data_IF_232041122133
#
_entry.id   IF_232041122133
#
_cell.length_a   1.000
_cell.length_b   1.000
_cell.length_c   1.000
_cell.angle_alpha   90.00
_cell.angle_beta   90.00
_cell.angle_gamma   90.00
#
_symmetry.space_group_name_H-M   'P 1'
#
loop_
_entity.id
_entity.type
_entity.pdbx_description
1 polymer ?
#
# COMPACT_ATOMS: atom_id res chain seq x y z
N UNK A 1 -19.65 -17.75 -5.74
CA UNK A 1 -19.38 -16.77 -4.63
C UNK A 1 -18.37 -15.76 -5.29
N UNK A 2 -18.26 -14.39 -5.33
CA UNK A 2 -17.43 -13.92 -6.13
C UNK A 2 -16.36 -13.14 -5.05
N UNK A 3 -14.75 -13.12 -5.61
CA UNK A 3 -13.79 -12.83 -5.09
C UNK A 3 -13.54 -11.27 -4.58
N UNK A 4 -13.97 -11.04 -3.26
CA UNK A 4 -14.29 -10.07 -2.25
C UNK A 4 -12.69 -8.79 -2.48
N UNK A 5 -11.76 -9.84 -2.72
CA UNK A 5 -10.39 -8.77 -2.79
C UNK A 5 -10.23 -8.42 -4.23
N UNK A 6 -10.71 -7.21 -4.53
CA UNK A 6 -10.18 -6.96 -5.82
C UNK A 6 -9.67 -5.78 -5.66
N UNK A 7 -8.88 -5.61 -6.70
CA UNK A 7 -7.60 -3.97 -6.75
C UNK A 7 -8.71 -3.05 -6.67
N UNK A 8 -8.16 -1.98 -6.23
CA UNK A 8 -8.86 -0.99 -5.59
C UNK A 8 -9.21 -0.90 -4.51
N UNK A 9 -9.72 -2.18 -3.62
CA UNK A 9 -9.95 -2.48 -2.37
C UNK A 9 -8.70 -2.09 -1.46
N UNK A 10 -9.64 -1.48 0.12
CA UNK A 10 -8.65 -1.11 0.86
C UNK A 10 -8.40 -2.33 1.63
N UNK A 11 -7.56 -2.65 2.41
CA UNK A 11 -6.94 -3.50 3.31
C UNK A 11 -6.15 -2.85 4.20
N UNK A 12 -6.66 -3.83 5.76
CA UNK A 12 -5.53 -3.49 6.47
C UNK A 12 -4.93 -4.69 6.52
N UNK A 13 -3.28 -3.97 7.42
CA UNK A 13 -2.43 -5.01 7.33
C UNK A 13 -2.17 -5.69 8.76
N UNK A 14 -2.20 -6.73 8.80
CA UNK A 14 -2.39 -7.62 10.04
C UNK A 14 -0.98 -8.25 10.60
N UNK A 15 0.20 -8.26 9.73
CA UNK A 15 1.51 -8.76 10.21
C UNK A 15 2.40 -7.78 9.59
N UNK A 16 3.46 -7.64 10.46
CA UNK A 16 5.09 -7.67 10.03
C UNK A 16 4.98 -5.99 10.50
N UNK A 17 6.36 -5.50 10.09
CA UNK A 17 6.45 -3.93 10.06
C UNK A 17 5.56 -3.01 9.95
N UNK A 18 4.31 -3.03 9.36
CA UNK A 18 2.96 -2.08 8.57
C UNK A 18 1.67 -2.82 9.36
N UNK A 19 1.86 -3.10 10.03
CA UNK A 19 0.87 -3.57 11.05
C UNK A 19 -0.12 -2.68 11.56
N UNK A 20 -1.35 -2.60 10.97
CA UNK A 20 -2.53 -1.72 11.91
C UNK A 20 -2.43 -0.63 10.47
N UNK A 21 -1.69 -0.95 9.58
CA UNK A 21 -1.76 0.49 8.15
C UNK A 21 -2.65 -0.24 7.31
N UNK A 22 -3.22 1.06 6.55
CA UNK A 22 -4.41 0.83 5.69
C UNK A 22 -3.50 0.54 4.70
N UNK A 23 -3.86 -0.01 3.85
CA UNK A 23 -3.26 -0.28 2.00
C UNK A 23 -4.61 -0.12 0.77
N UNK A 24 -3.79 -0.08 0.18
CA UNK A 24 -4.98 -0.19 -1.81
C UNK A 24 -4.28 -1.83 -2.24
N UNK A 25 -5.44 -2.67 -2.56
CA UNK A 25 -4.57 -3.43 -3.15
C UNK A 25 -4.38 -3.24 -5.05
N UNK A 26 -3.37 -3.44 -4.76
CA UNK A 26 -2.98 -2.88 -6.32
C UNK A 26 -3.39 -3.76 -7.50
N UNK A 27 -2.39 -4.99 -7.43
CA UNK A 27 -2.54 -6.45 -8.22
C UNK A 27 -2.96 -7.68 -7.34
N UNK A 28 -3.82 -8.72 -7.63
CA UNK A 28 -3.68 -9.73 -6.81
C UNK A 28 -2.45 -10.56 -7.50
N UNK A 29 -1.68 -11.33 -6.49
CA UNK A 29 -1.16 -12.40 -7.32
C UNK A 29 -1.10 -13.82 -6.59
N UNK A 30 -1.59 -14.82 -7.39
CA UNK A 30 -1.18 -16.13 -6.60
C UNK A 30 -0.13 -16.77 -6.67
N UNK A 31 0.78 -16.65 -5.22
CA UNK A 31 1.74 -17.68 -4.90
C UNK A 31 2.84 -16.74 -4.83
N UNK A 32 4.41 -17.14 -4.20
CA UNK A 32 4.97 -16.60 -3.27
C UNK A 32 5.72 -15.53 -2.72
N UNK A 33 6.53 -15.77 -1.79
CA UNK A 33 7.14 -15.28 -0.69
C UNK A 33 8.65 -14.89 -0.62
N UNK A 34 9.46 -13.96 -0.08
CA UNK A 34 10.67 -14.07 0.39
C UNK A 34 10.72 -12.41 1.89
N UNK A 35 11.85 -12.31 2.12
CA UNK A 35 12.13 -11.75 3.41
C UNK A 35 12.43 -9.94 3.23
N UNK A 36 12.46 -9.66 4.40
CA UNK A 36 13.43 -8.01 4.73
C UNK A 36 14.60 -7.47 5.78
N UNK A 37 14.84 -7.01 5.89
CA UNK A 37 15.81 -5.97 6.43
C UNK A 37 15.75 -4.54 6.87
N UNK A 38 16.37 -3.90 7.89
CA UNK A 38 16.58 -3.38 8.96
C UNK A 38 17.13 -1.81 8.96
N UNK A 39 16.39 -0.75 8.51
CA UNK A 39 16.64 0.58 9.18
C UNK A 39 15.53 1.30 9.40
N UNK A 40 15.20 1.53 10.29
CA UNK A 40 13.74 1.62 10.93
C UNK A 40 13.84 3.28 11.59
N UNK A 41 14.75 3.92 11.67
CA UNK A 41 15.29 5.10 12.67
C UNK A 41 14.80 6.85 11.83
N UNK A 42 15.12 7.03 11.10
CA UNK A 42 14.64 7.85 10.72
C UNK A 42 13.31 8.48 10.00
N UNK A 43 12.64 7.99 10.82
CA UNK A 43 10.76 8.03 10.98
C UNK A 43 10.00 8.63 12.08
N UNK A 44 10.16 10.28 11.63
CA UNK A 44 8.80 10.76 12.23
C UNK A 44 8.12 12.12 11.49
N UNK A 45 8.35 12.18 10.31
CA UNK A 45 7.80 13.40 10.01
C UNK A 45 7.27 13.32 8.34
N UNK A 46 7.81 12.09 7.71
CA UNK A 46 7.13 11.94 6.45
C UNK A 46 6.22 10.30 6.13
N UNK A 47 5.48 11.20 5.18
CA UNK A 47 4.26 10.26 4.90
C UNK A 47 4.87 9.18 4.16
N UNK A 48 5.37 7.98 4.13
CA UNK A 48 6.33 6.95 3.54
C UNK A 48 5.16 5.99 2.67
N UNK A 49 5.10 5.98 1.86
CA UNK A 49 4.36 5.20 0.95
C UNK A 49 4.91 4.24 0.60
N UNK A 50 4.14 2.74 1.04
CA UNK A 50 5.17 1.23 0.98
C UNK A 50 4.11 0.67 -0.22
N UNK A 51 5.08 -0.23 -1.05
CA UNK A 51 4.71 -1.06 -2.09
C UNK A 51 5.61 -2.44 -1.45
N UNK A 52 4.17 -3.55 -1.42
CA UNK A 52 4.79 -4.47 -0.51
C UNK A 52 4.08 -5.89 -1.36
N UNK A 53 4.64 -6.94 -1.66
CA UNK A 53 3.45 -7.96 -1.90
C UNK A 53 3.79 -8.50 -0.58
N UNK A 54 2.21 -9.06 0.10
CA UNK A 54 1.56 -9.88 1.09
C UNK A 54 0.92 -10.89 0.83
N UNK A 55 0.95 -11.71 1.73
CA UNK A 55 0.01 -12.89 1.60
C UNK A 55 -1.34 -12.57 2.12
N UNK A 56 -2.33 -13.14 1.52
CA UNK A 56 -3.96 -13.06 1.91
C UNK A 56 -3.72 -13.41 3.00
N UNK A 57 -3.58 -13.66 4.03
CA UNK A 57 -3.38 -14.25 5.47
C UNK A 57 -3.21 -12.87 6.21
N UNK A 58 -2.40 -12.23 5.90
CA UNK A 58 -1.90 -11.19 6.45
C UNK A 58 -2.14 -10.03 6.49
N UNK A 59 -3.58 -9.97 5.75
CA UNK A 59 -4.68 -8.98 5.49
C UNK A 59 -5.97 -8.92 5.26
N UNK A 60 -6.78 -8.16 6.73
CA UNK A 60 -7.94 -8.33 7.00
C UNK A 60 -8.65 -7.11 5.39
N UNK A 61 -9.85 -7.51 4.76
CA UNK A 61 -10.40 -7.04 3.51
C UNK A 61 -11.40 -6.17 4.77
N UNK A 62 -11.39 -4.93 4.06
CA UNK A 62 -12.72 -3.83 4.21
C UNK A 62 -13.34 -3.49 3.24
N UNK A 63 -14.79 -2.77 3.93
CA UNK A 63 -15.83 -2.67 3.17
C UNK A 63 -15.40 -0.98 1.82
N UNK A 64 -14.64 -0.50 2.95
CA UNK A 64 -14.21 1.16 1.62
C UNK A 64 -13.38 0.36 0.07
N UNK A 65 -13.27 1.49 -0.53
CA UNK A 65 -13.16 1.50 -2.06
C UNK A 65 -12.79 3.11 -2.08
N UNK A 66 -11.50 3.44 -2.12
CA UNK A 66 -11.01 4.56 -2.37
C UNK A 66 -10.58 4.91 -3.42
N UNK A 67 -11.41 6.00 -4.22
CA UNK A 67 -11.02 6.24 -6.11
C UNK A 67 -9.65 6.76 -6.00
N UNK A 68 -8.84 5.91 -6.14
CA UNK A 68 -7.78 6.87 -5.84
C UNK A 68 -6.89 6.42 -7.15
N UNK A 69 -6.57 7.24 -8.28
CA UNK A 69 -5.99 6.94 -9.81
C UNK A 69 -4.53 6.00 -9.40
N UNK A 70 -4.58 4.58 -9.41
CA UNK A 70 -3.17 3.79 -9.71
C UNK A 70 -2.71 3.35 -10.74
N UNK A 71 -1.74 3.88 -11.42
CA UNK A 71 -1.03 3.19 -12.63
C UNK A 71 -0.74 1.88 -12.31
N UNK A 72 -1.35 0.85 -12.86
CA UNK A 72 -1.01 -0.58 -12.80
C UNK A 72 0.43 -0.57 -13.40
N UNK A 73 0.58 0.19 -14.40
CA UNK A 73 1.71 -0.32 -15.38
C UNK A 73 3.05 -0.12 -14.85
N UNK A 74 2.93 0.95 -13.82
CA UNK A 74 4.05 1.51 -12.89
C UNK A 74 4.16 0.38 -11.95
N UNK A 75 3.66 -0.10 -11.35
CA UNK A 75 3.38 -1.08 -10.11
C UNK A 75 3.56 -2.72 -10.44
N UNK A 76 4.81 -3.17 -10.95
CA UNK A 76 4.97 -4.30 -11.18
C UNK A 76 5.96 -4.99 -10.77
N UNK A 77 5.82 -6.47 -10.63
CA UNK A 77 6.70 -7.55 -9.93
C UNK A 77 8.33 -7.18 -10.24
N UNK A 78 8.89 -6.99 -11.24
CA UNK A 78 9.90 -6.70 -11.67
C UNK A 78 10.70 -5.22 -10.92
N UNK A 79 9.83 -4.05 -10.46
CA UNK A 79 10.59 -3.19 -10.17
C UNK A 79 10.94 -3.48 -8.64
N UNK A 80 10.57 -4.78 -7.77
CA UNK A 80 11.21 -4.70 -6.77
C UNK A 80 12.17 -5.28 -6.72
N UNK A 81 12.95 -6.00 -8.14
CA UNK A 81 14.28 -6.90 -8.64
C UNK A 81 15.70 -5.78 -8.03
N UNK A 82 14.91 -4.60 -8.97
CA UNK A 82 16.18 -3.11 -9.21
C UNK A 82 15.93 -2.20 -7.92
N UNK A 83 16.87 -1.57 -7.07
CA UNK A 83 16.32 -0.89 -5.89
C UNK A 83 16.53 0.75 -6.59
N UNK A 84 16.67 1.12 -7.72
CA UNK A 84 16.53 2.19 -8.69
C UNK A 84 15.02 2.43 -9.07
N UNK A 85 15.04 1.85 -9.50
CA UNK A 85 13.12 1.46 -10.22
C UNK A 85 12.34 1.70 -8.79
N UNK A 86 12.25 0.93 -8.10
CA UNK A 86 11.77 0.99 -6.35
C UNK A 86 11.82 1.73 -5.76
N UNK A 87 12.74 2.53 -5.83
CA UNK A 87 12.71 3.93 -5.17
C UNK A 87 12.00 5.14 -6.17
N UNK A 88 12.35 5.07 -7.57
CA UNK A 88 11.46 5.81 -8.43
C UNK A 88 9.70 5.60 -8.46
N UNK A 89 9.20 4.71 -7.73
CA UNK A 89 7.60 3.85 -7.78
C UNK A 89 7.93 4.54 -6.69
N UNK A 90 8.17 4.72 -5.20
CA UNK A 90 7.71 4.81 -4.24
C UNK A 90 7.42 6.32 -4.24
N UNK A 91 8.61 7.62 -4.72
CA UNK A 91 8.38 8.67 -4.95
C UNK A 91 7.05 8.55 -5.95
N UNK A 92 6.63 8.54 -7.07
CA UNK A 92 5.68 8.39 -8.06
C UNK A 92 4.49 8.35 -6.82
N UNK A 93 4.41 7.02 -6.09
CA UNK A 93 3.44 6.92 -4.88
C UNK A 93 2.84 8.29 -4.50
N UNK A 94 3.92 8.10 -3.88
CA UNK A 94 4.18 9.43 -2.54
C UNK A 94 3.35 10.92 -3.09
N UNK A 95 4.09 11.51 -4.54
CA UNK A 95 3.66 12.50 -5.26
C UNK A 95 1.90 12.43 -5.16
N UNK A 96 1.43 11.07 -5.82
CA UNK A 96 0.23 10.51 -5.80
C UNK A 96 -0.68 10.63 -4.50
N UNK A 97 -0.50 10.34 -3.73
CA UNK A 97 -1.04 9.77 -2.18
C UNK A 97 -1.35 11.23 -1.34
N UNK A 98 -0.25 12.39 -1.98
CA UNK A 98 -0.33 13.48 -1.17
C UNK A 98 -1.37 14.33 -1.92
N UNK A 99 -1.14 14.30 -3.03
CA UNK A 99 -2.56 15.16 -3.94
C UNK A 99 -3.35 15.18 -3.43
N UNK A 100 -4.09 13.55 -2.76
CA UNK A 100 -5.45 13.07 -2.50
C UNK A 100 -5.69 14.30 -1.10
N UNK A 101 -4.60 13.86 -0.36
CA UNK A 101 -4.36 14.54 1.49
C UNK A 101 -5.03 16.10 1.22
N UNK A 102 -4.10 16.59 0.29
CA UNK A 102 -4.60 18.08 0.14
C UNK A 102 -5.74 18.87 -0.52
N UNK A 103 -6.73 18.22 -1.79
CA UNK A 103 -7.08 19.41 -2.53
C UNK A 103 -8.98 18.10 -2.29
N UNK A 104 -9.26 17.68 -1.78
CA UNK A 104 -10.30 17.37 -1.67
C UNK A 104 -11.21 16.28 -0.41
N UNK A 105 -10.50 16.30 0.73
CA UNK A 105 -11.47 15.46 1.87
C UNK A 105 -11.93 14.20 1.59
N UNK A 106 -11.88 13.92 0.64
CA UNK A 106 -12.43 12.09 0.25
C UNK A 106 -11.49 11.20 0.75
N UNK A 107 -12.06 10.26 0.67
CA UNK A 107 -11.16 9.45 2.24
C UNK A 107 -10.99 9.49 3.13
N UNK A 108 -11.42 10.67 4.00
CA UNK A 108 -10.76 10.46 5.72
C UNK A 108 -10.58 9.40 6.35
N UNK A 109 -11.09 8.71 6.41
CA UNK A 109 -10.44 7.50 6.76
C UNK A 109 -9.64 6.51 6.52
N UNK A 110 -9.03 6.54 5.32
CA UNK A 110 -8.65 5.84 5.28
C UNK A 110 -7.00 6.41 5.41
N UNK A 111 -6.91 7.74 4.96
CA UNK A 111 -5.91 8.63 5.70
C UNK A 111 -5.67 9.02 7.53
N UNK A 112 -6.60 8.54 8.08
CA UNK A 112 -6.83 8.78 9.29
C UNK A 112 -6.07 7.44 10.28
N UNK A 113 -4.98 7.53 11.08
CA UNK A 113 -4.60 6.84 11.81
C UNK A 113 -5.51 5.86 12.50
N UNK A 114 -5.55 4.61 12.20
CA UNK A 114 -6.18 3.56 13.25
C UNK A 114 -5.51 3.62 14.75
N UNK A 115 -6.62 4.00 15.37
CA UNK A 115 -6.55 3.82 17.02
C UNK A 115 -6.62 2.28 17.60
N UNK A 116 -5.61 1.38 18.05
CA UNK A 116 -5.99 0.09 18.63
C UNK A 116 -4.89 0.26 20.08
#
# INVERSE_FOLDING_TARGET
MGKFMKPGKVVLVLACRYSGRKAVVVKNIDDVRASMGKKKITKRSKFKSFVKVYNYSHLITTRYSPNIPLDKTVVNKDVFRDPLSNAGLHERQRSCLRRDTNNTGKNKWFFQKLRF
#
